data_IF_113964831552
#
_entry.id   IF_113964831552
#
_cell.length_a   1.000
_cell.length_b   1.000
_cell.length_c   1.000
_cell.angle_alpha   90.00
_cell.angle_beta   90.00
_cell.angle_gamma   90.00
#
_symmetry.space_group_name_H-M   'P 1'
#
loop_
_entity.id
_entity.type
_entity.pdbx_description
1 polymer ?
#
# COMPACT_ATOMS: atom_id res chain seq x y z
N UNK A 1 -22.46 15.52 7.16
CA UNK A 1 -21.94 15.44 8.51
C UNK A 1 -20.75 15.57 8.31
N UNK A 2 -20.01 16.44 8.79
CA UNK A 2 -18.22 16.48 8.27
C UNK A 2 -17.35 15.67 9.60
N UNK A 3 -16.32 15.09 8.43
CA UNK A 3 -15.60 13.56 9.51
C UNK A 3 -14.45 14.81 9.80
N UNK A 4 -13.84 14.79 10.83
CA UNK A 4 -13.10 15.85 11.54
C UNK A 4 -11.52 15.13 10.65
N UNK A 5 -10.96 15.76 10.11
CA UNK A 5 -10.07 15.18 9.81
C UNK A 5 -8.53 15.92 10.41
N UNK A 6 -7.81 15.52 11.58
CA UNK A 6 -6.91 15.85 12.10
C UNK A 6 -5.47 15.44 11.25
N UNK A 7 -4.86 16.24 11.12
CA UNK A 7 -3.11 15.87 10.33
C UNK A 7 -2.50 16.32 11.71
N UNK A 8 -1.52 15.36 12.07
CA UNK A 8 -0.60 15.24 13.00
C UNK A 8 0.59 15.31 12.42
N UNK A 9 1.13 16.57 12.69
CA UNK A 9 2.77 16.40 11.90
C UNK A 9 3.86 15.76 12.64
N UNK A 10 4.71 14.92 11.87
CA UNK A 10 5.90 14.12 12.54
C UNK A 10 6.72 14.54 12.61
N UNK A 11 6.92 14.54 14.27
CA UNK A 11 8.53 15.30 14.70
C UNK A 11 9.41 14.70 13.83
N UNK A 12 10.13 15.82 13.13
CA UNK A 12 11.35 15.22 12.29
C UNK A 12 12.78 14.89 13.22
N UNK A 13 12.87 13.83 13.22
CA UNK A 13 14.16 12.50 13.41
C UNK A 13 14.41 11.49 12.99
N UNK A 14 14.33 12.09 11.25
CA UNK A 14 14.72 10.83 10.59
C UNK A 14 16.12 10.66 10.66
N UNK A 15 16.36 9.39 11.16
CA UNK A 15 17.77 8.60 11.17
C UNK A 15 18.17 8.50 9.77
N UNK A 16 19.54 8.88 9.83
CA UNK A 16 19.84 8.54 8.19
C UNK A 16 19.84 7.04 7.59
N UNK A 17 19.86 5.99 8.42
CA UNK A 17 19.32 4.75 7.73
C UNK A 17 17.93 4.19 7.38
N UNK A 18 16.76 5.58 7.42
CA UNK A 18 16.00 5.85 6.77
C UNK A 18 15.34 6.29 5.68
N UNK A 19 16.68 7.47 5.68
CA UNK A 19 16.26 8.17 4.82
C UNK A 19 16.05 8.07 3.37
N UNK A 20 15.33 8.05 2.50
CA UNK A 20 15.03 8.27 1.01
C UNK A 20 14.06 9.19 0.49
N UNK A 21 13.93 9.20 -1.22
CA UNK A 21 13.05 10.28 -1.25
C UNK A 21 12.88 9.36 -2.60
N UNK A 22 12.42 10.42 -3.76
CA UNK A 22 11.27 10.14 -4.93
C UNK A 22 12.29 10.64 -6.03
N UNK A 23 13.53 11.35 -5.87
CA UNK A 23 14.45 11.89 -6.83
C UNK A 23 15.73 11.67 -6.10
N UNK A 24 16.84 12.01 -7.28
CA UNK A 24 18.06 12.27 -7.53
C UNK A 24 18.68 10.87 -6.96
N UNK A 25 19.73 11.07 -6.07
CA UNK A 25 20.64 9.83 -5.57
C UNK A 25 20.36 9.41 -4.45
N UNK A 26 18.84 9.43 -4.12
CA UNK A 26 17.93 9.42 -3.14
C UNK A 26 16.86 7.93 -3.67
N UNK A 27 16.62 8.55 -4.91
CA UNK A 27 15.93 7.75 -5.82
C UNK A 27 15.10 6.13 -5.48
N UNK A 28 14.16 5.57 -6.37
CA UNK A 28 13.92 4.30 -6.38
C UNK A 28 15.27 3.16 -7.43
N UNK A 29 15.71 4.51 -8.03
CA UNK A 29 16.58 3.63 -8.89
C UNK A 29 18.01 2.94 -7.92
N UNK A 30 18.18 3.77 -6.82
CA UNK A 30 19.10 3.42 -5.57
C UNK A 30 19.02 3.38 -4.84
N UNK A 31 17.76 2.52 -4.04
CA UNK A 31 17.40 2.53 -3.00
C UNK A 31 17.81 1.55 -1.95
N UNK A 32 18.09 0.37 -3.25
CA UNK A 32 18.88 -1.39 -2.61
C UNK A 32 20.40 -0.74 -2.20
N UNK A 33 20.72 0.13 -2.96
CA UNK A 33 22.54 0.94 -2.90
C UNK A 33 22.81 1.59 -1.52
N UNK A 34 21.44 2.49 -1.22
CA UNK A 34 21.81 2.97 -0.31
C UNK A 34 21.99 2.91 1.59
N UNK A 35 21.03 1.32 1.74
CA UNK A 35 20.91 0.33 3.26
C UNK A 35 20.83 -0.41 2.74
N UNK A 36 21.86 -1.90 3.27
CA UNK A 36 22.01 -3.01 3.19
C UNK A 36 20.89 -3.37 3.70
N UNK A 37 19.94 -3.22 4.24
CA UNK A 37 18.58 -3.16 4.72
C UNK A 37 17.44 -3.39 3.78
N UNK A 38 17.76 -2.88 2.41
CA UNK A 38 17.17 -2.57 1.57
C UNK A 38 16.96 -2.93 0.17
N UNK A 39 18.81 -4.02 0.46
CA UNK A 39 18.77 -4.76 -0.92
C UNK A 39 18.13 -5.43 -1.75
N UNK A 40 16.98 -6.03 -1.34
CA UNK A 40 15.73 -6.73 -2.26
C UNK A 40 15.42 -5.32 -3.25
N UNK A 41 15.22 -3.39 -2.94
CA UNK A 41 14.84 -3.17 -3.82
C UNK A 41 15.47 -3.44 -5.23
N UNK A 42 16.82 -3.62 -4.91
CA UNK A 42 17.71 -4.29 -6.14
C UNK A 42 18.14 -5.74 -6.78
N UNK A 43 17.93 -5.80 -5.73
CA UNK A 43 17.95 -8.05 -6.02
C UNK A 43 16.75 -8.90 -6.04
N UNK A 44 15.83 -8.30 -5.30
CA UNK A 44 14.65 -8.99 -5.03
C UNK A 44 13.90 -9.56 -6.42
N UNK A 45 13.20 -10.77 -6.82
CA UNK A 45 12.59 -10.59 -7.48
C UNK A 45 11.17 -10.88 -7.41
N UNK A 46 11.11 -10.60 -6.30
CA UNK A 46 9.58 -10.11 -6.42
C UNK A 46 8.55 -8.69 -6.06
N UNK A 47 9.62 -7.78 -6.49
CA UNK A 47 8.64 -6.62 -6.43
C UNK A 47 8.01 -5.65 -6.78
N UNK A 48 7.27 -4.45 -6.09
CA UNK A 48 6.37 -4.01 -6.97
C UNK A 48 6.28 -2.48 -6.79
N UNK A 49 6.15 -1.83 -7.92
CA UNK A 49 4.88 -1.96 -8.77
C UNK A 49 5.00 -2.84 -9.96
N UNK A 50 4.42 -2.84 -10.70
CA UNK A 50 4.83 -3.81 -11.88
C UNK A 50 3.74 -3.44 -12.99
N UNK A 51 3.91 -3.30 -14.74
CA UNK A 51 2.84 -3.65 -15.46
C UNK A 51 2.24 -4.14 -15.89
N UNK A 52 0.75 -4.29 -15.48
CA UNK A 52 -0.26 -5.20 -15.61
C UNK A 52 -0.51 -5.59 -17.24
N UNK A 53 0.25 -6.00 -18.20
CA UNK A 53 0.05 -6.68 -19.63
C UNK A 53 -1.38 -7.26 -19.76
N UNK A 54 -2.47 -6.66 -20.41
CA UNK A 54 -3.67 -8.01 -20.54
C UNK A 54 -3.16 -9.10 -21.10
N UNK A 55 -2.41 -8.69 -22.03
CA UNK A 55 -2.26 -10.27 -23.42
C UNK A 55 -1.02 -11.54 -22.49
N UNK A 56 -0.82 -10.89 -21.15
CA UNK A 56 0.22 -12.15 -20.39
C UNK A 56 -0.95 -12.72 -19.25
N UNK A 57 -2.18 -12.38 -18.85
CA UNK A 57 -3.15 -12.43 -17.62
C UNK A 57 -3.59 -14.24 -17.95
N UNK A 58 -3.44 -14.59 -17.01
CA UNK A 58 -4.26 -16.07 -17.12
C UNK A 58 -5.21 -15.79 -16.43
N UNK A 59 -6.63 -16.41 -16.99
CA UNK A 59 -8.02 -16.00 -16.42
C UNK A 59 -7.92 -17.79 -15.37
N UNK A 60 -7.96 -17.89 -14.04
CA UNK A 60 -8.53 -18.35 -13.24
C UNK A 60 -10.23 -18.05 -12.51
N UNK A 61 -10.44 -19.68 -13.12
CA UNK A 61 -11.72 -19.36 -13.31
C UNK A 61 -12.12 -19.85 -11.37
N UNK A 62 -11.41 -20.10 -10.67
CA UNK A 62 -11.59 -20.44 -9.20
C UNK A 62 -11.70 -19.52 -8.26
N UNK A 63 -10.90 -18.38 -8.71
CA UNK A 63 -11.00 -16.99 -7.93
C UNK A 63 -12.26 -16.36 -7.94
N UNK A 64 -12.48 -16.41 -6.48
CA UNK A 64 -13.89 -16.14 -6.11
C UNK A 64 -13.78 -14.35 -5.79
N UNK A 65 -15.35 -14.07 -5.96
CA UNK A 65 -15.07 -12.37 -5.74
C UNK A 65 -14.56 -11.69 -4.53
N UNK A 66 -13.72 -10.51 -5.19
CA UNK A 66 -13.25 -9.82 -3.90
C UNK A 66 -14.26 -9.11 -3.30
N UNK A 67 -14.40 -9.33 -1.65
CA UNK A 67 -15.16 -8.67 -1.05
C UNK A 67 -14.59 -7.59 -0.05
N UNK A 68 -14.89 -6.33 0.05
CA UNK A 68 -14.64 -5.06 1.26
C UNK A 68 -15.87 -5.16 2.11
N UNK A 69 -15.83 -4.75 3.19
CA UNK A 69 -16.66 -4.18 3.73
C UNK A 69 -17.23 -2.80 3.75
N UNK A 70 -18.57 -2.60 3.60
CA UNK A 70 -19.16 -1.35 3.23
C UNK A 70 -19.78 -0.59 4.54
N UNK A 71 -18.69 -0.27 5.38
CA UNK A 71 -19.37 0.74 6.95
C UNK A 71 -18.51 1.75 7.00
N UNK A 72 -19.08 2.61 7.35
CA UNK A 72 -18.03 3.57 8.38
C UNK A 72 -16.90 3.29 9.41
N UNK A 73 -15.52 3.73 9.10
CA UNK A 73 -14.79 3.90 9.73
C UNK A 73 -13.68 5.34 10.43
N UNK A 74 -13.19 5.08 11.19
CA UNK A 74 -13.14 5.86 12.10
C UNK A 74 -11.12 5.69 11.75
N UNK A 75 -10.43 6.94 11.77
CA UNK A 75 -9.05 6.85 11.54
C UNK A 75 -8.08 8.20 11.17
N UNK A 76 -7.59 8.86 10.73
CA UNK A 76 -6.59 10.12 11.21
C UNK A 76 -5.39 9.66 9.41
N UNK A 77 -5.41 11.07 8.72
CA UNK A 77 -4.48 11.24 7.85
C UNK A 77 -3.13 11.86 8.64
N UNK A 78 -1.97 11.10 7.92
CA UNK A 78 -0.79 11.83 7.87
C UNK A 78 -0.43 11.55 6.43
N UNK A 79 0.80 13.21 6.91
CA UNK A 79 1.33 13.25 5.68
C UNK A 79 2.51 13.27 6.38
N UNK A 80 3.66 12.23 5.33
CA UNK A 80 5.06 11.19 5.88
C UNK A 80 5.79 12.09 5.40
N UNK A 81 5.75 12.73 4.65
CA UNK A 81 6.89 13.79 3.92
C UNK A 81 6.89 12.85 2.53
N UNK A 82 6.30 11.49 1.97
CA UNK A 82 7.22 10.92 1.43
C UNK A 82 5.48 10.54 0.47
N UNK A 83 4.42 10.46 1.28
CA UNK A 83 3.01 10.26 1.04
C UNK A 83 1.69 11.01 1.91
N UNK A 84 0.57 10.29 0.89
CA UNK A 84 -0.80 10.66 2.20
C UNK A 84 -0.66 9.25 2.51
N UNK A 85 -1.21 8.74 4.19
CA UNK A 85 -1.69 7.99 4.46
C UNK A 85 -2.96 7.76 5.57
N UNK A 86 -3.73 6.69 5.46
CA UNK A 86 -4.77 7.39 6.08
C UNK A 86 -4.93 6.03 6.97
N UNK A 87 -4.74 5.80 8.16
CA UNK A 87 -4.27 4.69 9.28
C UNK A 87 -5.86 4.54 9.84
N UNK A 88 -6.43 3.48 9.62
CA UNK A 88 -7.40 3.07 10.24
C UNK A 88 -7.52 2.64 11.97
N UNK A 89 -8.24 3.17 12.27
CA UNK A 89 -8.40 2.92 13.96
C UNK A 89 -8.58 1.70 14.94
N UNK A 90 -7.74 0.51 15.48
CA UNK A 90 -7.94 -0.63 15.56
C UNK A 90 -8.80 -1.11 16.60
N UNK A 91 -9.10 0.10 17.43
CA UNK A 91 -10.03 -0.24 18.54
C UNK A 91 -11.75 -0.34 18.24
N UNK A 92 -11.57 -0.46 16.58
CA UNK A 92 -13.30 -0.07 16.02
C UNK A 92 -14.06 -1.48 16.52
N UNK A 93 -15.08 -2.02 17.24
CA UNK A 93 -15.17 -3.26 17.60
C UNK A 93 -15.81 -3.74 16.32
N UNK A 94 -15.83 -3.24 14.67
CA UNK A 94 -16.24 -3.59 13.59
C UNK A 94 -15.09 -3.65 12.86
N UNK A 95 -13.93 -4.53 12.85
CA UNK A 95 -13.07 -4.58 11.90
C UNK A 95 -13.89 -4.30 10.48
N UNK A 96 -12.83 -3.63 9.88
CA UNK A 96 -12.79 -3.19 7.86
C UNK A 96 -11.75 -3.87 7.31
N UNK A 97 -12.59 -5.07 7.18
CA UNK A 97 -11.94 -5.87 6.41
C UNK A 97 -11.94 -6.30 4.63
N UNK A 98 -11.11 -6.77 4.14
CA UNK A 98 -11.67 -7.40 3.03
C UNK A 98 -10.88 -9.04 2.87
N UNK A 99 -11.61 -10.26 1.84
CA UNK A 99 -11.72 -11.03 1.38
C UNK A 99 -11.69 -11.83 0.38
N UNK A 100 -11.42 -13.07 -0.28
CA UNK A 100 -11.99 -13.58 -1.62
C UNK A 100 -10.75 -12.92 -2.62
N UNK A 101 -10.98 -13.09 -3.90
CA UNK A 101 -9.70 -13.46 -4.57
C UNK A 101 -9.28 -14.29 -4.41
N UNK A 102 -7.49 -14.28 -4.96
CA UNK A 102 -6.58 -14.74 -4.46
C UNK A 102 -6.28 -15.16 -2.96
N UNK A 103 -7.09 -15.00 -2.05
CA UNK A 103 -6.89 -14.58 -0.57
C UNK A 103 -7.44 -15.93 0.29
N UNK A 104 -6.53 -16.55 0.97
CA UNK A 104 -6.62 -17.54 1.89
C UNK A 104 -7.50 -17.28 3.04
N UNK A 105 -7.52 -16.27 3.86
CA UNK A 105 -7.65 -15.40 5.02
C UNK A 105 -8.69 -14.10 4.42
N UNK A 106 -8.84 -13.71 5.96
CA UNK A 106 -9.38 -12.18 6.14
C UNK A 106 -8.61 -11.53 6.47
N UNK A 107 -8.53 -10.51 5.57
CA UNK A 107 -7.41 -9.07 5.97
C UNK A 107 -7.90 -8.00 6.52
N UNK A 108 -7.76 -7.29 8.20
CA UNK A 108 -8.09 -6.40 8.28
C UNK A 108 -7.26 -4.78 8.02
N UNK A 109 -8.49 -4.28 7.56
CA UNK A 109 -7.03 -3.08 6.68
C UNK A 109 -6.84 -2.40 7.65
N UNK A 110 -5.29 -1.88 7.67
CA UNK A 110 -4.45 -1.08 8.79
C UNK A 110 -4.51 0.33 8.48
N UNK A 111 -3.65 0.77 6.67
CA UNK A 111 -4.11 2.05 6.36
C UNK A 111 -3.77 1.75 4.87
N UNK A 112 -4.61 2.89 4.48
CA UNK A 112 -4.30 3.77 3.07
C UNK A 112 -3.48 4.28 2.46
N UNK A 113 -2.77 4.46 1.51
CA UNK A 113 -1.92 4.75 1.04
C UNK A 113 -2.41 5.95 -0.43
N UNK A 114 -2.08 6.78 -0.92
CA UNK A 114 -2.45 7.26 -1.81
C UNK A 114 -1.23 8.46 -2.51
N UNK A 115 -1.10 7.43 -4.02
CA UNK A 115 -0.35 7.55 -4.93
C UNK A 115 -0.35 8.77 -5.73
N UNK A 116 0.05 9.76 -6.16
CA UNK A 116 -0.13 10.55 -7.06
C UNK A 116 1.38 11.49 -7.35
N UNK A 117 0.93 11.54 -8.95
CA UNK A 117 2.13 12.35 -9.74
C UNK A 117 1.56 13.89 -10.07
N UNK A 118 2.61 14.60 -10.60
CA UNK A 118 2.32 16.21 -10.61
C UNK A 118 1.53 16.76 -11.66
N UNK A 119 1.24 15.49 -12.43
CA UNK A 119 0.48 16.06 -13.50
C UNK A 119 -0.51 14.99 -14.09
N UNK A 120 -1.71 15.44 -14.20
CA UNK A 120 -2.81 14.31 -14.75
C UNK A 120 -2.68 13.20 -15.70
N UNK A 121 -1.52 13.14 -16.06
CA UNK A 121 -1.29 11.78 -17.07
C UNK A 121 -0.26 10.92 -16.26
N UNK A 122 0.08 11.02 -14.84
CA UNK A 122 1.11 10.46 -14.35
C UNK A 122 1.01 10.29 -12.55
N UNK A 123 1.17 8.84 -11.86
CA UNK A 123 0.98 9.00 -10.53
C UNK A 123 0.71 8.15 -9.94
N UNK A 124 0.25 6.98 -10.39
CA UNK A 124 -0.23 5.52 -10.26
C UNK A 124 1.20 4.72 -10.56
N UNK A 125 1.58 3.99 -9.29
CA UNK A 125 2.97 3.13 -9.24
C UNK A 125 2.82 2.35 -10.21
N UNK A 126 1.51 1.23 -10.41
CA UNK A 126 1.31 0.28 -11.36
C UNK A 126 0.66 0.72 -12.18
N UNK A 127 0.92 0.24 -13.47
CA UNK A 127 0.47 0.69 -15.00
C UNK A 127 -0.39 -0.56 -15.47
N UNK A 128 -1.35 -0.16 -16.56
CA UNK A 128 -2.19 -1.27 -17.59
C UNK A 128 -1.44 -1.10 -18.63
N UNK A 129 -0.81 -1.81 -19.31
CA UNK A 129 -0.31 -2.18 -21.20
C UNK A 129 0.60 -0.87 -20.70
N UNK A 130 1.82 -0.62 -20.04
CA UNK A 130 2.30 0.87 -20.03
C UNK A 130 1.78 2.15 -19.64
N UNK A 131 0.64 1.45 -19.24
CA UNK A 131 -0.11 3.12 -19.61
C UNK A 131 -0.34 3.80 -17.59
N UNK A 132 0.09 4.70 -17.48
CA UNK A 132 -0.40 5.52 -15.68
C UNK A 132 -1.72 5.81 -15.31
N UNK A 133 -1.48 5.69 -14.35
CA UNK A 133 -2.74 6.89 -14.09
C UNK A 133 -2.93 7.77 -13.20
N UNK A 134 -3.69 8.81 -13.39
CA UNK A 134 -3.00 9.81 -12.37
C UNK A 134 -2.77 9.91 -10.78
N UNK A 135 -3.77 8.80 -10.17
CA UNK A 135 -3.72 8.75 -8.89
C UNK A 135 -3.98 6.86 -8.83
N UNK A 136 -3.07 6.84 -7.60
CA UNK A 136 -3.26 5.07 -7.04
C UNK A 136 -3.82 5.20 -5.25
N UNK A 137 -4.16 4.33 -5.39
CA UNK A 137 -5.36 4.25 -4.16
C UNK A 137 -4.73 3.02 -3.57
N UNK A 138 -3.49 2.57 -2.82
CA UNK A 138 -3.59 1.19 -2.00
C UNK A 138 -4.18 1.16 -0.95
N UNK A 139 -5.10 0.08 -0.74
CA UNK A 139 -5.45 -0.11 0.61
C UNK A 139 -4.86 -1.76 1.23
N UNK A 140 -3.97 -1.55 2.87
CA UNK A 140 -3.08 -2.37 3.36
C UNK A 140 -4.49 -3.16 4.08
N UNK A 141 -3.87 -4.23 3.96
CA UNK A 141 -4.59 -5.24 5.37
C UNK A 141 -3.31 -6.28 5.69
N UNK A 142 -3.71 -6.78 7.05
CA UNK A 142 -2.60 -7.75 7.40
C UNK A 142 -3.47 -9.04 7.53
N UNK A 143 -3.40 -10.50 7.74
CA UNK A 143 -3.70 -11.40 8.41
C UNK A 143 -3.85 -11.26 9.65
N UNK A 144 -4.73 -10.76 10.62
CA UNK A 144 -5.07 -11.02 12.10
C UNK A 144 -5.21 -12.75 12.67
N UNK A 145 -5.15 -13.37 11.98
CA UNK A 145 -5.73 -14.74 12.44
C UNK A 145 -4.73 -15.43 12.52
N UNK A 146 -3.15 -15.01 11.99
CA UNK A 146 -2.01 -15.45 12.36
C UNK A 146 -0.94 -14.57 12.80
N UNK A 147 -0.99 -12.91 12.86
CA UNK A 147 -0.49 -11.84 13.40
C UNK A 147 -0.90 -11.16 14.53
N UNK A 148 -0.17 -10.51 15.31
CA UNK A 148 -1.04 -9.80 16.22
C UNK A 148 -0.85 -8.54 16.14
N UNK A 149 0.28 -7.82 14.75
CA UNK A 149 0.43 -6.70 14.65
C UNK A 149 0.73 -6.30 13.30
N UNK A 150 0.00 -5.42 12.63
CA UNK A 150 0.72 -5.40 11.39
C UNK A 150 2.72 -5.35 10.72
N UNK A 151 3.09 -4.85 11.80
CA UNK A 151 4.42 -4.93 11.64
C UNK A 151 5.24 -6.41 11.50
N UNK A 152 4.36 -7.31 12.65
CA UNK A 152 5.13 -8.75 12.38
C UNK A 152 4.30 -9.38 10.83
N UNK A 153 3.22 -8.97 10.59
CA UNK A 153 2.67 -9.75 9.12
C UNK A 153 3.75 -8.81 7.94
N UNK A 154 3.86 -7.77 8.33
CA UNK A 154 5.05 -6.90 7.09
C UNK A 154 6.39 -7.80 6.76
N UNK A 155 6.79 -8.60 7.85
CA UNK A 155 7.97 -9.19 7.53
C UNK A 155 7.75 -10.96 7.31
N UNK A 156 6.22 -11.02 7.05
CA UNK A 156 6.52 -12.63 7.11
C UNK A 156 5.42 -12.60 5.28
N UNK A 157 5.87 -13.47 4.91
CA UNK A 157 5.57 -13.94 3.46
C UNK A 157 3.45 -14.68 3.82
N UNK A 158 3.24 -13.77 3.04
CA UNK A 158 1.23 -13.75 3.15
C UNK A 158 0.97 -13.13 4.01
N UNK A 159 1.80 -12.27 4.93
CA UNK A 159 0.94 -11.25 6.15
C UNK A 159 0.39 -10.06 5.52
N UNK A 160 0.60 -9.68 4.89
CA UNK A 160 0.14 -8.50 4.14
C UNK A 160 -1.14 -8.78 2.35
N UNK A 161 -1.97 -8.30 2.62
CA UNK A 161 -2.48 -8.19 1.20
C UNK A 161 -2.44 -6.75 1.17
N UNK A 162 -2.61 -6.38 -0.41
CA UNK A 162 -3.19 -4.86 -0.82
C UNK A 162 -4.17 -5.20 -1.53
N UNK A 163 -5.09 -4.14 -1.77
CA UNK A 163 -6.24 -3.64 -3.00
C UNK A 163 -5.44 -2.62 -3.52
N UNK A 164 -5.14 -2.26 -5.19
CA UNK A 164 -4.91 -1.26 -5.68
C UNK A 164 -6.18 -0.58 -6.63
N UNK A 165 -6.42 0.67 -6.45
CA UNK A 165 -7.49 1.18 -7.22
C UNK A 165 -7.03 2.24 -7.94
N UNK A 166 -7.31 2.50 -9.07
CA UNK A 166 -6.84 3.55 -10.07
C UNK A 166 -7.96 4.43 -10.09
N UNK A 167 -7.43 6.02 -10.16
CA UNK A 167 -7.74 6.89 -10.40
C UNK A 167 -7.97 7.44 -11.79
N UNK A 168 -9.35 8.18 -12.62
CA UNK A 168 -9.60 8.49 -13.82
C UNK A 168 -10.00 9.96 -13.25
#
# INVERSE_FOLDING_TARGET
MLTRVTLHPTGDTTLWSQWWSYKGISGPEYWGLLNQDWSLCTRGQHQSPVDINPRNLVFDPNLRPVRMDAHKVDGYIVNTGHDITLYINESNPRPFAFTGGPLSYTYRVHHVKLHFGSLDLIGSEHTVNGRPFPIELQVYGYNTELFSSFQDAALASHGVAAVALFGM
#
